data_IF_971590357406
#
_entry.id   IF_971590357406
#
_cell.length_a   1.000
_cell.length_b   1.000
_cell.length_c   1.000
_cell.angle_alpha   90.00
_cell.angle_beta   90.00
_cell.angle_gamma   90.00
#
_symmetry.space_group_name_H-M   'P 1'
#
loop_
_entity.id
_entity.type
_entity.pdbx_description
1 polymer ?
#
# COMPACT_ATOMS: atom_id res chain seq x y z
N UNK A 1 -5.56 -24.00 5.40
CA UNK A 1 -5.34 -23.37 4.86
C UNK A 1 -5.10 -22.49 6.27
N UNK A 2 -3.90 -21.76 6.69
CA UNK A 2 -4.13 -20.77 7.63
C UNK A 2 -4.83 -19.85 7.13
N UNK A 3 -5.37 -19.17 7.94
CA UNK A 3 -6.58 -17.68 7.54
C UNK A 3 -5.70 -16.88 7.52
N UNK A 4 -5.26 -15.78 6.92
CA UNK A 4 -4.35 -14.78 6.91
C UNK A 4 -4.99 -13.73 7.65
N UNK A 5 -4.38 -13.27 8.95
CA UNK A 5 -4.78 -12.40 10.10
C UNK A 5 -4.62 -10.98 9.12
N UNK A 6 -5.31 -10.40 8.51
CA UNK A 6 -5.04 -8.87 7.91
C UNK A 6 -5.10 -8.28 9.00
N UNK A 7 -5.40 -8.13 10.23
CA UNK A 7 -5.63 -7.15 11.29
C UNK A 7 -4.45 -6.72 11.84
N UNK A 8 -3.48 -8.25 11.86
CA UNK A 8 -2.19 -8.17 12.45
C UNK A 8 -0.85 -7.42 11.67
N UNK A 9 -1.35 -7.92 10.44
CA UNK A 9 -0.53 -7.35 9.39
C UNK A 9 -0.51 -5.85 9.47
N UNK A 10 -2.09 -5.69 9.24
CA UNK A 10 -2.64 -3.87 9.67
C UNK A 10 -1.47 -3.57 10.50
N UNK A 11 -1.48 -3.79 11.76
CA UNK A 11 -0.78 -3.50 12.63
C UNK A 11 0.73 -3.17 12.86
N UNK A 12 1.08 -4.37 12.18
CA UNK A 12 2.61 -4.17 11.69
C UNK A 12 2.96 -3.06 11.03
N UNK A 13 2.37 -3.00 9.96
CA UNK A 13 2.48 -2.07 8.93
C UNK A 13 2.27 -0.61 9.55
N UNK A 14 1.46 -0.18 10.65
CA UNK A 14 1.32 0.88 11.63
C UNK A 14 2.59 1.09 12.71
N UNK A 15 3.24 -0.10 13.17
CA UNK A 15 4.02 0.29 14.20
C UNK A 15 5.55 0.26 13.18
N UNK A 16 5.67 -0.13 11.98
CA UNK A 16 6.63 0.03 11.11
C UNK A 16 6.42 1.09 10.86
N UNK A 17 5.88 1.95 10.08
CA UNK A 17 5.68 3.24 9.47
C UNK A 17 6.04 3.76 11.24
N UNK A 18 5.27 3.69 12.18
CA UNK A 18 5.31 4.72 13.47
C UNK A 18 7.27 4.54 13.44
N UNK A 19 7.41 3.59 13.74
CA UNK A 19 8.93 3.75 14.02
C UNK A 19 10.51 4.11 13.08
N UNK A 20 9.83 4.09 11.68
CA UNK A 20 10.45 4.32 10.85
C UNK A 20 10.38 6.41 10.79
N UNK A 21 9.36 6.50 11.15
CA UNK A 21 9.18 8.19 11.39
C UNK A 21 9.76 8.61 12.14
N UNK A 22 9.66 7.91 13.67
CA UNK A 22 10.44 7.90 14.86
C UNK A 22 12.03 8.53 14.63
N UNK A 23 12.57 7.40 13.70
CA UNK A 23 14.03 7.38 13.42
C UNK A 23 14.02 8.31 12.73
N UNK A 24 13.76 8.84 11.53
CA UNK A 24 13.72 9.99 10.93
C UNK A 24 13.69 10.70 11.30
N UNK A 25 13.08 11.17 12.80
CA UNK A 25 12.77 12.34 13.14
C UNK A 25 14.00 12.81 14.29
N UNK A 26 14.75 11.56 14.62
CA UNK A 26 15.54 11.26 15.12
C UNK A 26 17.36 11.59 14.76
N UNK A 27 17.13 11.18 13.73
CA UNK A 27 18.43 11.60 12.67
C UNK A 27 18.22 12.86 11.74
N UNK A 28 17.10 13.28 11.66
CA UNK A 28 17.52 15.04 10.87
C UNK A 28 16.84 15.73 11.83
N UNK A 29 16.40 16.01 13.23
CA UNK A 29 15.71 16.70 14.00
C UNK A 29 14.40 17.14 13.79
N UNK A 30 14.11 17.15 12.84
CA UNK A 30 12.94 17.33 12.39
C UNK A 30 11.58 15.95 12.52
N UNK A 31 10.31 16.73 12.57
CA UNK A 31 9.45 15.95 13.22
C UNK A 31 8.73 15.26 11.73
N UNK A 32 9.08 14.01 11.48
CA UNK A 32 8.57 12.91 10.34
C UNK A 32 6.94 12.81 10.80
N UNK A 33 6.48 12.46 9.78
CA UNK A 33 4.75 11.51 9.91
C UNK A 33 5.34 10.19 9.43
N UNK A 34 4.36 8.91 9.81
CA UNK A 34 4.64 7.80 9.12
C UNK A 34 3.95 7.93 7.45
N UNK A 35 5.13 7.08 7.05
CA UNK A 35 4.99 6.66 5.42
C UNK A 35 3.24 6.65 4.37
N UNK A 36 2.80 7.71 4.09
CA UNK A 36 1.71 7.68 3.70
C UNK A 36 1.44 6.58 2.59
N UNK A 37 2.32 5.60 2.15
CA UNK A 37 1.87 4.54 1.38
C UNK A 37 1.91 2.86 2.32
N UNK A 38 2.77 3.55 2.91
CA UNK A 38 2.57 1.96 4.20
C UNK A 38 1.16 2.16 4.61
N UNK A 39 0.84 3.25 5.20
CA UNK A 39 -0.25 3.31 6.10
C UNK A 39 -1.85 2.93 4.84
N UNK A 40 -1.43 3.53 3.63
CA UNK A 40 -2.55 2.88 2.87
C UNK A 40 -2.75 1.55 2.58
N UNK A 41 -1.39 0.75 2.57
CA UNK A 41 -1.66 -0.74 2.58
C UNK A 41 -2.35 -1.38 4.24
N UNK A 42 -1.84 -0.57 5.06
CA UNK A 42 -2.30 -0.96 6.52
C UNK A 42 -3.98 -1.08 6.29
N UNK A 43 -4.42 0.40 5.74
CA UNK A 43 -5.83 0.64 5.67
C UNK A 43 -6.19 -0.61 4.57
N UNK A 44 -5.77 -1.10 3.48
CA UNK A 44 -5.98 -2.08 2.70
C UNK A 44 -6.29 -3.27 3.69
N UNK A 45 -5.20 -3.59 4.13
CA UNK A 45 -5.43 -5.09 5.55
C UNK A 45 -6.73 -4.78 6.33
N UNK A 46 -7.02 -3.26 6.26
CA UNK A 46 -8.19 -3.76 7.52
C UNK A 46 -9.80 -4.04 6.63
N UNK A 47 -9.43 -3.28 5.71
CA UNK A 47 -10.36 -3.80 4.30
C UNK A 47 -11.00 -5.11 4.19
N UNK A 48 -9.55 -5.73 4.21
CA UNK A 48 -9.77 -7.49 3.82
C UNK A 48 -9.85 -8.26 5.14
N UNK A 49 -10.00 -7.67 6.37
CA UNK A 49 -10.67 -8.10 7.38
C UNK A 49 -12.29 -8.63 7.91
N UNK A 50 -13.01 -8.09 6.58
CA UNK A 50 -14.10 -8.13 6.47
C UNK A 50 -13.98 -8.91 5.56
N UNK A 51 -13.28 -9.36 4.67
CA UNK A 51 -13.63 -10.36 3.35
C UNK A 51 -12.17 -11.51 3.09
N UNK A 52 -12.38 -12.28 4.87
CA UNK A 52 -11.36 -13.09 4.75
C UNK A 52 -11.25 -14.32 3.91
N UNK A 53 -12.30 -14.97 3.24
CA UNK A 53 -12.39 -16.04 2.52
C UNK A 53 -11.91 -15.71 1.15
N UNK A 54 -11.39 -14.54 0.76
CA UNK A 54 -10.89 -14.50 -0.72
C UNK A 54 -9.10 -14.12 -0.73
N UNK A 55 -8.69 -14.83 -1.20
CA UNK A 55 -7.00 -14.73 -1.07
C UNK A 55 -6.95 -12.80 -1.77
N UNK A 56 -5.56 -12.39 -1.21
CA UNK A 56 -5.53 -10.85 -1.96
C UNK A 56 -3.93 -11.41 -1.96
N UNK A 57 -3.32 -11.82 -2.96
CA UNK A 57 -2.14 -12.26 -3.10
C UNK A 57 -1.32 -11.01 -3.49
N UNK A 58 -1.97 -10.05 -4.29
CA UNK A 58 -1.33 -8.38 -4.62
C UNK A 58 -0.81 -7.80 -3.14
N UNK A 59 -2.17 -8.04 -2.02
CA UNK A 59 -1.90 -7.25 -0.69
C UNK A 59 -1.26 -7.86 -0.23
N UNK A 60 -0.93 -9.03 0.17
CA UNK A 60 0.24 -10.25 0.61
C UNK A 60 1.70 -9.08 0.41
N UNK A 61 1.84 -9.33 -1.25
CA UNK A 61 3.43 -8.97 -1.77
C UNK A 61 3.13 -7.45 -1.59
N UNK A 62 2.29 -6.71 -1.06
CA UNK A 62 2.53 -5.60 -0.87
C UNK A 62 2.72 -5.36 0.44
N UNK A 63 2.02 -6.07 1.39
CA UNK A 63 2.28 -5.85 3.15
C UNK A 63 4.26 -6.43 3.11
N UNK A 64 4.68 -7.34 2.35
CA UNK A 64 6.15 -8.22 2.00
C UNK A 64 6.85 -7.14 2.12
N UNK A 65 6.63 -6.71 1.04
CA UNK A 65 7.53 -5.06 0.13
C UNK A 65 7.11 -4.11 0.93
N UNK A 66 6.63 -3.66 1.98
CA UNK A 66 6.73 -2.47 2.79
C UNK A 66 7.40 -2.96 3.87
N UNK A 67 6.86 -4.08 4.21
CA UNK A 67 8.26 -4.84 6.05
C UNK A 67 9.64 -4.80 5.59
N UNK A 68 9.77 -5.12 3.89
CA UNK A 68 11.32 -5.34 3.72
C UNK A 68 11.76 -4.39 2.95
N UNK A 69 11.13 -3.12 3.00
CA UNK A 69 11.90 -2.32 2.50
C UNK A 69 12.36 -1.48 3.82
N UNK A 70 13.93 -1.74 4.02
CA UNK A 70 15.03 -1.07 4.77
C UNK A 70 15.00 0.68 3.94
N UNK A 71 14.91 1.88 4.75
CA UNK A 71 14.36 3.05 3.60
C UNK A 71 15.53 3.51 2.67
N UNK A 72 15.53 2.88 1.38
CA UNK A 72 15.99 3.48 0.55
C UNK A 72 14.82 5.09 0.45
N UNK A 73 15.53 6.41 0.32
CA UNK A 73 15.09 7.31 -0.04
C UNK A 73 14.42 7.28 -1.34
N UNK A 74 13.21 7.71 -0.90
CA UNK A 74 11.76 7.59 -2.29
C UNK A 74 12.42 6.93 -3.46
N UNK A 75 12.29 5.79 -4.45
CA UNK A 75 12.06 6.23 -5.67
C UNK A 75 10.52 6.17 -6.21
N UNK A 76 9.65 7.42 -6.19
CA UNK A 76 8.68 8.01 -6.86
C UNK A 76 8.15 6.31 -7.71
N UNK A 77 7.31 5.50 -7.45
CA UNK A 77 6.89 4.35 -7.61
C UNK A 77 5.13 4.83 -8.22
N UNK A 78 5.63 5.55 -9.40
CA UNK A 78 4.38 5.54 -10.48
C UNK A 78 2.68 4.97 -10.02
N UNK A 79 2.51 6.57 -10.85
CA UNK A 79 1.05 6.60 -10.38
C UNK A 79 0.22 5.26 -10.83
N UNK A 80 -0.99 5.84 -9.56
CA UNK A 80 -1.96 4.50 -9.37
C UNK A 80 -3.40 4.99 -10.30
N UNK A 81 -2.62 4.65 -11.92
CA UNK A 81 -3.81 5.61 -12.65
C UNK A 81 -4.87 4.55 -12.59
N UNK A 82 -5.73 5.90 -11.99
CA UNK A 82 -7.78 5.14 -11.84
C UNK A 82 -8.14 5.51 -13.20
N UNK A 83 -7.34 6.38 -14.17
CA UNK A 83 -8.18 6.73 -14.86
C UNK A 83 -8.42 4.85 -16.41
N UNK A 84 -9.14 4.36 -15.71
CA UNK A 84 -10.22 3.07 -16.84
C UNK A 84 -10.78 4.62 -17.66
N UNK A 85 -10.60 4.87 -18.55
CA UNK A 85 -10.80 5.53 -19.77
C UNK A 85 -11.13 3.88 -21.40
N UNK A 86 -12.31 3.46 -21.09
CA UNK A 86 -12.50 2.59 -22.32
C UNK A 86 -13.14 3.83 -23.55
N UNK A 87 -12.22 4.71 -23.65
CA UNK A 87 -12.26 5.73 -25.13
C UNK A 87 -11.89 4.42 -26.45
N UNK A 88 -12.93 3.95 -26.43
CA UNK A 88 -13.34 3.03 -27.64
C UNK A 88 -14.49 2.89 -28.08
N UNK A 89 -15.22 3.37 -28.78
CA UNK A 89 -16.34 2.89 -30.08
C UNK A 89 -15.07 2.77 -31.51
N UNK A 90 -15.07 2.11 -32.15
CA UNK A 90 -14.85 2.42 -33.55
C UNK A 90 -16.11 2.75 -34.44
N UNK A 91 -15.69 3.23 -35.39
CA UNK A 91 -16.01 3.34 -37.07
C UNK A 91 -17.08 3.41 -37.55
N UNK A 92 -17.74 4.38 -37.82
CA UNK A 92 -18.63 4.22 -38.82
C UNK A 92 -18.29 5.27 -39.89
N UNK A 93 -18.46 4.93 -41.77
CA UNK A 93 -17.90 6.16 -42.04
C UNK A 93 -19.78 6.22 -42.81
N UNK A 94 -19.59 7.28 -43.52
CA UNK A 94 -20.39 8.02 -44.84
C UNK A 94 -21.82 8.16 -44.39
N UNK A 95 -22.11 8.53 -45.37
CA UNK A 95 -21.83 9.60 -46.64
C UNK A 95 -22.53 11.22 -46.92
#
# INVERSE_FOLDING_TARGET
>A
MTRVDWAEHARSLREHAAADAERRTADTGEAHKPDPAVMRIASSCDAATYCPERPNPRLEKQVSAALATRPAASPHTGNFDLSSSPGHRPDTPRP
#
